data_IF_799809588042
#
_entry.id   IF_799809588042
#
_cell.length_a   1.000
_cell.length_b   1.000
_cell.length_c   1.000
_cell.angle_alpha   90.00
_cell.angle_beta   90.00
_cell.angle_gamma   90.00
#
_symmetry.space_group_name_H-M   'P 1'
#
loop_
_entity.id
_entity.type
_entity.pdbx_description
1 polymer ?
#
# COMPACT_ATOMS: atom_id res chain seq x y z
N UNK A 1 -42.18 -15.47 36.64
CA UNK A 1 -41.17 -15.51 34.88
C UNK A 1 -40.37 -14.91 35.08
N UNK A 2 -39.59 -16.29 34.56
CA UNK A 2 -37.71 -15.52 33.89
C UNK A 2 -37.63 -14.33 33.22
N UNK A 3 -36.85 -13.39 33.56
CA UNK A 3 -36.49 -12.03 32.77
C UNK A 3 -34.98 -12.05 32.57
N UNK A 4 -34.24 -10.66 31.46
CA UNK A 4 -33.07 -10.97 31.93
C UNK A 4 -32.43 -11.35 30.71
N UNK A 5 -30.91 -11.28 30.79
CA UNK A 5 -30.00 -12.10 30.81
C UNK A 5 -30.60 -13.78 31.00
N UNK A 6 -30.16 -14.65 30.50
CA UNK A 6 -30.31 -16.02 31.10
C UNK A 6 -29.34 -17.14 30.08
N UNK A 7 -28.21 -17.33 31.25
CA UNK A 7 -27.35 -18.58 30.79
C UNK A 7 -28.22 -20.19 31.18
N UNK A 8 -27.58 -20.76 29.81
CA UNK A 8 -29.00 -22.17 30.05
C UNK A 8 -27.35 -23.07 28.60
N UNK A 9 -27.10 -24.21 29.70
CA UNK A 9 -25.99 -25.09 28.96
C UNK A 9 -24.83 -24.53 28.44
N UNK A 10 -24.34 -23.12 29.29
CA UNK A 10 -23.38 -22.34 28.29
C UNK A 10 -23.88 -21.61 27.28
N UNK A 11 -25.48 -20.86 27.03
CA UNK A 11 -25.47 -20.36 25.77
C UNK A 11 -26.25 -19.10 26.55
N UNK A 12 -25.72 -18.08 26.17
CA UNK A 12 -26.75 -16.84 26.53
C UNK A 12 -28.06 -16.39 26.35
N UNK A 13 -29.38 -15.89 26.25
CA UNK A 13 -30.47 -15.82 26.31
C UNK A 13 -30.69 -14.27 26.61
N UNK A 14 -31.63 -13.75 26.08
CA UNK A 14 -32.13 -12.47 26.44
C UNK A 14 -34.15 -12.68 26.60
N UNK A 15 -34.52 -12.47 27.88
CA UNK A 15 -35.87 -12.78 27.90
C UNK A 15 -36.37 -11.31 28.43
N UNK A 16 -37.69 -10.76 27.35
CA UNK A 16 -37.62 -9.44 27.09
C UNK A 16 -38.98 -9.32 28.69
N UNK A 17 -39.12 -8.26 29.34
CA UNK A 17 -40.20 -8.12 30.34
C UNK A 17 -41.19 -8.51 30.35
N UNK A 18 -41.36 -9.28 29.08
CA UNK A 18 -43.06 -9.76 28.95
C UNK A 18 -42.30 -11.60 29.19
N UNK A 19 -41.27 -12.00 29.04
CA UNK A 19 -41.11 -13.25 29.67
C UNK A 19 -41.07 -13.92 28.27
N UNK A 20 -41.12 -13.31 27.11
CA UNK A 20 -40.63 -13.69 25.66
C UNK A 20 -39.44 -13.64 24.99
N UNK A 21 -38.54 -14.71 24.68
CA UNK A 21 -37.37 -14.68 24.26
C UNK A 21 -36.94 -13.70 23.23
N UNK A 22 -36.01 -12.71 22.79
CA UNK A 22 -35.38 -11.97 22.09
C UNK A 22 -34.75 -13.00 21.02
N UNK A 23 -35.27 -12.33 19.98
CA UNK A 23 -34.18 -13.22 18.60
C UNK A 23 -33.72 -11.83 17.82
N UNK A 24 -32.80 -11.46 17.30
CA UNK A 24 -32.31 -10.41 15.99
C UNK A 24 -31.75 -9.21 17.21
N UNK A 25 -31.75 -8.15 16.85
CA UNK A 25 -31.19 -7.07 17.31
C UNK A 25 -31.57 -6.64 19.08
N UNK A 26 -31.39 -6.35 19.77
CA UNK A 26 -31.58 -6.07 21.02
C UNK A 26 -30.46 -4.79 21.48
N UNK A 27 -31.35 -3.62 21.97
CA UNK A 27 -30.98 -2.50 22.66
C UNK A 27 -30.89 -2.96 24.08
N UNK A 28 -30.06 -2.90 24.88
CA UNK A 28 -29.88 -2.80 26.26
C UNK A 28 -28.73 -1.67 27.05
N UNK A 29 -29.34 -0.53 27.98
CA UNK A 29 -28.54 -0.09 28.47
C UNK A 29 -27.49 0.83 27.54
N UNK A 30 -28.11 1.47 25.85
CA UNK A 30 -27.35 1.89 25.50
C UNK A 30 -26.42 0.94 24.34
N UNK A 31 -26.45 -0.14 24.57
CA UNK A 31 -25.25 -1.43 23.77
C UNK A 31 -26.50 -2.26 23.48
N UNK A 32 -25.78 -2.48 22.06
CA UNK A 32 -26.47 -3.46 21.13
C UNK A 32 -25.78 -4.90 21.21
N UNK A 33 -27.02 -5.92 21.09
CA UNK A 33 -26.64 -7.49 21.18
C UNK A 33 -27.38 -8.14 19.86
N UNK A 34 -26.98 -9.04 19.51
CA UNK A 34 -27.73 -10.00 18.54
C UNK A 34 -27.77 -10.94 18.53
N UNK A 35 -29.08 -11.53 19.22
CA UNK A 35 -29.42 -13.00 19.43
C UNK A 35 -30.24 -13.71 18.11
N UNK A 36 -29.25 -14.60 17.55
CA UNK A 36 -29.65 -15.77 16.56
C UNK A 36 -30.89 -16.01 16.36
N UNK A 37 -31.81 -16.69 15.28
CA UNK A 37 -32.93 -17.43 14.86
C UNK A 37 -33.29 -18.57 16.36
N UNK A 38 -32.20 -19.13 16.90
CA UNK A 38 -32.69 -19.96 18.07
C UNK A 38 -32.58 -18.94 19.68
N UNK A 39 -32.43 -17.68 19.69
CA UNK A 39 -32.55 -16.88 20.58
C UNK A 39 -31.30 -16.75 21.29
N UNK A 40 -29.93 -16.83 20.91
CA UNK A 40 -28.51 -17.62 21.39
C UNK A 40 -27.96 -16.52 20.94
N UNK A 41 -27.03 -15.39 21.96
CA UNK A 41 -25.87 -14.32 21.63
C UNK A 41 -25.36 -14.83 20.94
N UNK A 42 -24.76 -14.05 20.43
CA UNK A 42 -23.73 -13.84 19.04
C UNK A 42 -22.45 -13.43 19.38
N UNK A 43 -21.38 -13.95 19.79
CA UNK A 43 -20.22 -13.46 19.69
C UNK A 43 -19.41 -13.60 18.48
N UNK A 44 -18.22 -12.72 18.79
CA UNK A 44 -17.41 -12.64 17.15
C UNK A 44 -17.78 -12.02 15.62
N UNK A 45 -17.18 -12.42 14.63
CA UNK A 45 -17.42 -11.85 13.27
C UNK A 45 -18.81 -12.43 13.41
N UNK A 46 -20.12 -11.75 13.00
CA UNK A 46 -21.57 -12.08 12.33
C UNK A 46 -21.86 -11.30 11.18
N UNK A 47 -22.06 -11.99 9.92
CA UNK A 47 -22.89 -11.34 8.63
C UNK A 47 -24.19 -11.79 8.76
N UNK A 48 -25.18 -10.06 9.10
CA UNK A 48 -26.48 -10.12 9.33
C UNK A 48 -26.80 -9.31 8.03
N UNK A 49 -27.80 -10.06 7.03
CA UNK A 49 -27.60 -9.60 5.91
C UNK A 49 -26.78 -9.67 4.90
N UNK A 50 -25.93 -8.41 4.24
CA UNK A 50 -25.38 -7.90 3.58
C UNK A 50 -24.02 -8.03 4.32
N UNK A 51 -23.71 -7.02 5.29
CA UNK A 51 -23.03 -6.63 6.32
C UNK A 51 -22.51 -7.00 7.53
N UNK A 52 -21.40 -7.08 7.66
CA UNK A 52 -20.80 -7.42 8.85
C UNK A 52 -20.39 -6.99 10.01
N UNK A 53 -20.58 -7.30 10.99
CA UNK A 53 -20.57 -7.18 12.83
C UNK A 53 -19.45 -7.71 13.28
N UNK A 54 -19.19 -7.21 14.61
CA UNK A 54 -18.07 -7.88 14.92
C UNK A 54 -18.99 -7.87 16.56
N UNK A 55 -19.25 -8.42 17.76
CA UNK A 55 -19.72 -8.80 19.31
C UNK A 55 -18.74 -9.22 19.41
N UNK A 56 -18.06 -8.58 20.64
CA UNK A 56 -17.14 -9.10 21.89
C UNK A 56 -17.68 -10.04 22.43
N UNK A 57 -16.49 -10.86 23.36
CA UNK A 57 -17.33 -12.15 24.20
C UNK A 57 -18.38 -11.91 24.88
N UNK A 58 -18.90 -11.07 25.58
CA UNK A 58 -19.98 -10.43 26.53
C UNK A 58 -21.09 -9.90 25.28
N UNK A 59 -21.21 -10.23 24.19
CA UNK A 59 -22.09 -10.06 23.18
C UNK A 59 -22.48 -9.02 22.77
N UNK A 60 -21.29 -7.82 23.46
CA UNK A 60 -21.60 -6.11 22.79
C UNK A 60 -21.47 -5.99 21.26
N UNK A 61 -22.04 -5.46 20.45
CA UNK A 61 -21.54 -4.89 19.27
C UNK A 61 -20.39 -4.07 19.25
N UNK A 62 -19.65 -4.17 18.55
CA UNK A 62 -18.27 -3.53 18.73
C UNK A 62 -18.25 -2.23 17.76
N UNK A 63 -18.07 -0.66 17.50
CA UNK A 63 -17.86 -0.06 17.03
C UNK A 63 -16.43 0.82 16.52
N UNK A 64 -16.21 1.59 15.98
CA UNK A 64 -14.42 2.13 15.95
C UNK A 64 -13.72 1.13 15.27
N UNK A 65 -12.48 1.12 16.20
CA UNK A 65 -11.31 0.41 16.17
C UNK A 65 -10.79 -0.51 16.85
N UNK A 66 -10.99 -1.90 15.94
CA UNK A 66 -10.78 -2.83 16.41
C UNK A 66 -9.62 -3.50 16.09
N UNK A 67 -8.89 -4.60 17.23
CA UNK A 67 -7.54 -5.38 16.53
C UNK A 67 -8.19 -6.48 16.50
N UNK A 68 -8.03 -7.47 15.91
CA UNK A 68 -7.70 -9.27 16.15
C UNK A 68 -6.94 -9.84 15.42
N UNK A 69 -6.27 -10.61 16.51
CA UNK A 69 -4.80 -10.98 16.14
C UNK A 69 -4.10 -10.76 15.10
N UNK A 70 -3.33 -9.16 15.70
CA UNK A 70 -2.86 -8.28 14.77
C UNK A 70 -2.92 -7.72 13.50
N UNK A 71 -4.72 -7.69 13.55
CA UNK A 71 -4.91 -7.07 12.25
C UNK A 71 -6.14 -6.11 12.96
N UNK A 72 -5.77 -4.79 12.12
CA UNK A 72 -6.93 -3.65 12.36
C UNK A 72 -8.05 -3.66 11.21
N UNK A 73 -9.41 -3.65 11.79
CA UNK A 73 -10.44 -3.23 11.42
C UNK A 73 -11.56 -1.89 11.82
N UNK A 74 -12.09 -1.89 10.94
CA UNK A 74 -12.85 -0.27 11.57
C UNK A 74 -14.34 -0.52 11.34
N UNK A 75 -15.32 -0.37 12.51
CA UNK A 75 -16.55 -0.54 12.10
C UNK A 75 -17.21 0.55 12.86
N UNK A 76 -18.37 1.10 12.04
CA UNK A 76 -18.51 2.45 12.01
C UNK A 76 -19.35 2.57 13.16
N UNK A 77 -20.32 3.61 13.43
CA UNK A 77 -20.99 3.88 14.70
C UNK A 77 -22.67 2.95 14.62
N UNK A 78 -22.48 2.22 13.52
CA UNK A 78 -23.98 1.05 13.48
C UNK A 78 -23.21 -0.09 13.93
N UNK A 79 -22.15 0.09 14.04
CA UNK A 79 -20.88 -1.93 14.05
C UNK A 79 -20.81 -2.11 12.56
N UNK A 80 -21.48 -1.64 11.63
CA UNK A 80 -21.04 -1.91 10.14
C UNK A 80 -19.45 -1.86 9.98
N UNK A 81 -19.39 -2.84 9.80
CA UNK A 81 -17.68 -3.24 9.31
C UNK A 81 -17.29 -2.51 7.51
N UNK A 82 -16.39 -1.62 7.87
CA UNK A 82 -15.72 -0.37 7.01
C UNK A 82 -15.05 -1.28 5.61
N UNK A 83 -15.01 -1.43 4.39
CA UNK A 83 -14.15 -1.85 3.50
C UNK A 83 -13.66 -0.49 2.36
N UNK A 84 -12.88 -0.67 1.48
CA UNK A 84 -11.87 0.31 0.63
C UNK A 84 -11.47 1.57 1.62
N UNK A 85 -11.33 2.83 0.96
CA UNK A 85 -10.74 4.01 1.37
C UNK A 85 -12.16 4.66 2.34
N UNK A 86 -11.61 4.79 3.64
CA UNK A 86 -12.69 5.62 4.17
C UNK A 86 -11.44 6.69 5.39
N UNK A 87 -11.68 8.38 5.57
CA UNK A 87 -11.70 9.17 5.90
C UNK A 87 -12.27 9.10 7.98
N UNK A 88 -10.67 8.89 8.48
CA UNK A 88 -11.28 8.70 10.24
C UNK A 88 -10.69 9.94 10.51
N UNK A 89 -11.27 10.88 11.16
CA UNK A 89 -10.50 12.27 11.90
C UNK A 89 -10.02 12.27 10.52
N UNK A 90 -8.71 13.39 10.26
CA UNK A 90 -8.01 13.67 9.61
C UNK A 90 -7.46 12.90 8.57
N UNK A 91 -7.31 11.67 9.00
CA UNK A 91 -6.05 10.47 7.75
C UNK A 91 -7.41 9.50 7.24
N UNK A 92 -6.49 9.31 5.83
CA UNK A 92 -7.03 8.63 5.04
C UNK A 92 -6.69 7.25 5.54
N UNK A 93 -7.63 6.04 5.10
CA UNK A 93 -6.96 4.28 5.52
C UNK A 93 -7.19 3.89 4.64
N UNK A 94 -7.17 2.72 4.06
CA UNK A 94 -7.44 1.79 3.01
C UNK A 94 -8.06 0.54 3.93
N UNK A 95 -9.34 -0.28 4.28
CA UNK A 95 -9.52 -1.51 4.74
C UNK A 95 -9.66 -2.79 2.85
N UNK A 96 -9.14 -3.41 3.18
CA UNK A 96 -9.38 -4.31 1.66
C UNK A 96 -11.06 -4.93 2.00
N UNK A 97 -11.52 -5.39 0.92
CA UNK A 97 -13.02 -6.55 1.45
C UNK A 97 -13.14 -7.53 2.17
N UNK A 98 -12.16 -7.70 2.81
CA UNK A 98 -11.99 -8.52 4.16
C UNK A 98 -12.04 -8.17 5.62
N UNK A 99 -11.71 -6.44 5.35
CA UNK A 99 -12.24 -5.90 6.38
C UNK A 99 -10.94 -5.41 7.36
N UNK A 100 -10.12 -5.98 6.71
CA UNK A 100 -8.60 -5.78 7.42
C UNK A 100 -7.69 -4.35 6.37
N UNK A 101 -7.18 -3.61 7.61
CA UNK A 101 -6.51 -2.34 7.09
C UNK A 101 -5.46 -2.79 6.66
N UNK A 102 -5.10 -2.04 5.15
CA UNK A 102 -4.04 -2.19 4.42
C UNK A 102 -2.78 -1.51 5.33
N UNK A 103 -1.37 -1.73 5.56
CA UNK A 103 0.23 -0.96 5.79
C UNK A 103 0.70 -1.65 5.34
N UNK A 104 1.82 -0.30 5.26
CA UNK A 104 2.64 -0.48 4.23
C UNK A 104 2.69 -0.93 2.50
N UNK A 105 2.09 -0.21 1.98
CA UNK A 105 1.74 -0.77 0.81
C UNK A 105 1.63 1.02 -0.24
N UNK A 106 0.87 0.99 -1.18
CA UNK A 106 0.13 2.19 -1.80
C UNK A 106 -0.98 1.25 -2.30
N UNK A 107 -1.76 2.08 -2.80
CA UNK A 107 -3.42 1.83 -3.16
C UNK A 107 -3.70 3.45 -3.98
N UNK A 108 -4.32 3.17 -5.43
CA UNK A 108 -4.76 3.92 -6.00
C UNK A 108 -4.26 5.41 -5.76
N UNK A 109 -2.57 5.46 -5.71
CA UNK A 109 -1.43 6.61 -5.89
C UNK A 109 -1.74 6.93 -4.43
N UNK A 110 -2.14 6.35 -3.03
CA UNK A 110 -1.51 6.82 -1.95
C UNK A 110 -0.78 5.69 -1.43
N UNK A 111 0.30 6.65 -0.74
CA UNK A 111 1.26 5.74 0.37
C UNK A 111 0.83 5.70 1.82
N UNK A 112 0.64 4.58 1.71
CA UNK A 112 -0.27 3.92 3.05
C UNK A 112 1.09 3.42 4.19
N UNK A 113 1.57 3.90 4.79
CA UNK A 113 2.49 4.11 6.11
C UNK A 113 2.22 2.58 6.87
N UNK A 114 3.02 2.54 7.90
CA UNK A 114 2.94 0.99 8.85
C UNK A 114 1.80 1.46 10.16
N UNK A 115 1.22 2.11 10.46
CA UNK A 115 0.25 2.95 10.97
C UNK A 115 -0.93 2.40 10.33
N UNK A 116 -1.13 2.74 8.48
CA UNK A 116 -1.92 2.34 7.87
C UNK A 116 -2.58 3.89 7.43
N UNK A 117 -1.82 5.04 7.85
CA UNK A 117 -2.08 6.44 7.64
C UNK A 117 -1.88 6.50 6.10
N UNK A 118 -2.52 6.97 5.13
CA UNK A 118 -2.59 6.94 3.89
C UNK A 118 -2.53 8.60 3.83
N UNK A 119 -1.15 8.88 2.76
CA UNK A 119 -0.49 9.77 1.97
C UNK A 119 -0.57 10.10 0.91
N UNK A 120 -2.10 10.78 0.46
CA UNK A 120 -2.20 10.73 -0.82
C UNK A 120 -0.58 11.13 -1.80
N UNK A 121 0.11 10.40 -3.00
CA UNK A 121 1.08 10.89 -4.10
C UNK A 121 0.58 11.75 -4.61
N UNK A 122 0.02 13.12 -4.02
CA UNK A 122 -0.92 14.48 -4.94
C UNK A 122 0.10 15.07 -4.82
N UNK A 123 1.00 15.36 -4.20
CA UNK A 123 1.92 16.08 -4.02
C UNK A 123 3.21 15.95 -4.70
N UNK A 124 2.70 15.84 -5.82
CA UNK A 124 4.28 16.04 -6.97
C UNK A 124 4.65 17.44 -6.68
N UNK A 125 4.82 18.06 -5.35
CA UNK A 125 6.24 19.03 -5.58
C UNK A 125 6.49 19.62 -6.85
N UNK A 126 6.34 20.96 -7.14
CA UNK A 126 7.59 21.19 -8.53
C UNK A 126 9.07 20.05 -8.27
N UNK A 127 9.35 19.90 -6.83
CA UNK A 127 10.29 18.68 -7.17
C UNK A 127 10.37 17.79 -7.61
N UNK A 128 9.37 16.63 -7.51
CA UNK A 128 9.14 15.84 -8.44
C UNK A 128 8.83 15.35 -9.52
N UNK A 129 8.18 16.21 -10.08
CA UNK A 129 7.88 17.07 -12.00
C UNK A 129 9.56 17.33 -12.39
N UNK A 130 10.04 18.34 -11.28
CA UNK A 130 11.54 18.88 -12.34
C UNK A 130 12.11 17.54 -11.89
N UNK A 131 12.55 16.28 -11.09
CA UNK A 131 13.19 15.04 -10.80
C UNK A 131 13.02 14.50 -12.51
N UNK A 132 11.22 14.13 -12.45
CA UNK A 132 11.09 13.33 -13.56
C UNK A 132 11.40 13.64 -15.02
N UNK A 133 11.16 15.28 -15.11
CA UNK A 133 12.11 16.13 -16.25
C UNK A 133 13.59 15.49 -16.33
N UNK A 134 13.99 15.86 -15.39
CA UNK A 134 15.60 15.72 -15.67
C UNK A 134 16.15 14.41 -15.62
N UNK A 135 15.07 12.99 -14.86
CA UNK A 135 16.27 11.71 -15.60
C UNK A 135 15.55 11.52 -17.23
N UNK A 136 14.59 12.30 -17.38
CA UNK A 136 13.95 12.22 -18.65
C UNK A 136 15.43 12.96 -19.73
N UNK A 137 15.39 13.43 -19.22
CA UNK A 137 17.06 14.52 -20.16
C UNK A 137 18.22 13.55 -19.82
N UNK A 138 18.35 13.03 -18.73
CA UNK A 138 19.53 12.29 -18.63
C UNK A 138 19.37 11.10 -19.47
N UNK A 139 18.18 10.81 -19.47
CA UNK A 139 18.01 9.28 -20.32
C UNK A 139 18.32 9.48 -21.68
N UNK A 140 17.18 10.49 -21.76
CA UNK A 140 17.50 10.77 -23.72
C UNK A 140 18.30 11.52 -24.29
N UNK A 141 18.93 12.49 -23.45
CA UNK A 141 20.03 13.09 -24.40
C UNK A 141 21.25 12.28 -23.69
N UNK A 142 21.47 12.24 -22.33
CA UNK A 142 22.55 11.45 -22.15
C UNK A 142 23.10 10.14 -21.95
N UNK A 143 22.08 9.24 -22.03
CA UNK A 143 21.74 7.48 -22.49
C UNK A 143 22.50 7.23 -21.07
N UNK A 144 22.11 7.69 -20.06
CA UNK A 144 22.15 7.30 -18.83
C UNK A 144 21.84 5.80 -18.53
N UNK A 145 22.54 5.14 -17.64
CA UNK A 145 21.57 4.24 -17.16
C UNK A 145 20.88 4.37 -16.02
N UNK A 146 19.61 3.61 -15.32
CA UNK A 146 18.74 3.46 -14.55
C UNK A 146 19.58 4.16 -13.35
N UNK A 147 20.61 3.65 -13.10
CA UNK A 147 21.22 3.68 -11.33
C UNK A 147 22.23 5.05 -11.95
N UNK A 148 22.94 5.37 -13.00
CA UNK A 148 23.24 6.58 -12.41
C UNK A 148 22.54 7.85 -12.36
N UNK A 149 21.03 7.73 -13.39
CA UNK A 149 20.40 8.88 -13.49
C UNK A 149 19.86 8.57 -11.68
N UNK A 150 19.61 7.88 -11.01
CA UNK A 150 18.84 8.23 -9.60
C UNK A 150 20.10 8.49 -8.62
N UNK A 151 21.53 8.48 -8.73
CA UNK A 151 22.94 8.64 -8.01
C UNK A 151 22.87 10.38 -9.18
N UNK A 152 23.13 10.32 -9.32
CA UNK A 152 22.91 11.63 -10.42
C UNK A 152 21.64 13.15 -9.64
N UNK A 153 20.62 12.60 -9.56
CA UNK A 153 19.40 13.17 -8.94
C UNK A 153 19.61 13.63 -7.83
N UNK A 154 20.20 12.49 -7.01
CA UNK A 154 20.37 12.66 -5.20
C UNK A 154 21.32 13.25 -4.72
N UNK A 155 22.57 13.56 -6.06
CA UNK A 155 23.51 13.74 -5.53
C UNK A 155 24.10 15.07 -5.01
N UNK A 156 24.79 15.73 -3.36
CA UNK A 156 25.04 16.65 -3.16
C UNK A 156 25.76 17.22 -4.13
N UNK A 157 26.12 17.35 -5.28
CA UNK A 157 26.94 18.44 -5.69
C UNK A 157 26.29 18.47 -7.17
N UNK A 158 25.40 17.55 -7.23
CA UNK A 158 24.61 17.35 -8.89
C UNK A 158 22.89 18.30 -8.13
N UNK A 159 21.86 17.72 -8.68
CA UNK A 159 20.69 17.84 -8.60
C UNK A 159 19.99 18.20 -7.70
N UNK A 160 20.46 17.15 -6.03
CA UNK A 160 19.99 17.62 -4.52
C UNK A 160 18.48 17.18 -4.49
N UNK A 161 18.33 16.59 -5.40
CA UNK A 161 16.07 16.37 -5.54
C UNK A 161 16.27 15.40 -3.88
N UNK A 162 15.33 15.09 -3.31
CA UNK A 162 15.36 13.91 -2.27
C UNK A 162 15.04 12.34 -3.49
N UNK A 163 15.28 11.84 -1.93
CA UNK A 163 15.98 10.52 -1.79
C UNK A 163 13.85 9.97 -2.78
N UNK A 164 12.89 10.27 -2.39
CA UNK A 164 11.72 10.09 -2.81
C UNK A 164 11.50 10.65 -4.23
N UNK A 165 11.76 11.40 -4.44
CA UNK A 165 11.78 12.15 -5.77
C UNK A 165 12.18 11.76 -6.74
N UNK A 166 13.65 11.13 -6.81
CA UNK A 166 14.67 10.19 -7.44
C UNK A 166 13.97 9.07 -7.46
N UNK A 167 13.50 8.52 -6.73
CA UNK A 167 12.94 7.29 -6.82
C UNK A 167 11.48 6.97 -7.84
N UNK A 168 10.62 8.25 -7.24
CA UNK A 168 9.38 8.46 -8.21
C UNK A 168 10.17 8.80 -9.71
N UNK A 169 11.02 9.38 -9.98
CA UNK A 169 11.69 9.68 -11.15
C UNK A 169 12.10 8.63 -12.00
N UNK A 170 12.46 7.74 -11.38
CA UNK A 170 13.10 6.88 -11.84
C UNK A 170 11.82 5.37 -11.74
N UNK A 171 11.48 5.65 -11.02
CA UNK A 171 9.95 4.22 -11.24
C UNK A 171 8.97 5.09 -12.62
N UNK A 172 8.83 5.92 -13.10
CA UNK A 172 8.17 6.90 -13.97
C UNK A 172 8.66 7.03 -15.01
N UNK A 173 9.81 7.22 -15.48
CA UNK A 173 10.65 7.38 -16.65
C UNK A 173 10.33 6.38 -17.25
N UNK A 174 9.76 6.73 -18.66
CA UNK A 174 9.73 5.74 -19.85
C UNK A 174 10.56 5.63 -20.15
N UNK A 175 12.04 4.48 -20.12
CA UNK A 175 13.31 4.54 -20.87
C UNK A 175 13.25 3.05 -21.18
N UNK A 176 14.06 2.90 -22.45
CA UNK A 176 14.46 1.58 -23.29
C UNK A 176 15.90 1.33 -22.34
N UNK A 177 16.50 1.19 -21.28
CA UNK A 177 17.95 1.33 -20.62
C UNK A 177 18.67 -0.11 -21.90
N UNK A 178 18.11 -0.67 -22.59
CA UNK A 178 18.84 -1.19 -23.51
C UNK A 178 19.45 -0.60 -24.72
N UNK A 179 18.63 0.37 -24.91
CA UNK A 179 18.61 1.47 -26.14
C UNK A 179 19.69 2.08 -25.30
N UNK A 180 19.48 2.93 -24.55
CA UNK A 180 20.86 3.92 -23.90
C UNK A 180 22.05 3.09 -23.36
N UNK A 181 22.05 1.60 -23.39
CA UNK A 181 23.24 1.10 -22.97
C UNK A 181 24.14 1.32 -24.59
N UNK A 182 23.12 0.59 -25.42
CA UNK A 182 23.65 0.48 -26.98
C UNK A 182 24.11 1.81 -27.37
N UNK A 183 23.37 2.98 -27.20
CA UNK A 183 23.90 4.03 -27.29
C UNK A 183 25.30 4.74 -27.01
N UNK A 184 25.36 4.14 -25.56
CA UNK A 184 26.91 4.62 -24.80
C UNK A 184 27.90 3.70 -25.32
N UNK A 185 27.46 2.56 -25.51
CA UNK A 185 28.59 1.81 -26.12
C UNK A 185 28.92 2.08 -27.54
N UNK A 186 28.45 2.68 -28.62
CA UNK A 186 28.52 3.23 -30.15
C UNK A 186 29.34 4.54 -29.60
N UNK A 187 28.65 4.91 -28.94
CA UNK A 187 29.71 6.50 -28.04
C UNK A 187 31.18 6.09 -28.13
N UNK A 188 31.60 5.36 -27.02
CA UNK A 188 33.04 4.61 -26.40
C UNK A 188 33.44 3.92 -27.75
N UNK A 189 33.11 3.46 -28.38
CA UNK A 189 33.29 3.00 -29.89
C UNK A 189 34.16 3.92 -30.66
N UNK A 190 33.40 5.08 -31.10
CA UNK A 190 33.54 5.84 -32.13
C UNK A 190 34.26 7.27 -31.59
N UNK A 191 34.00 7.95 -30.23
CA UNK A 191 34.93 8.40 -29.51
C UNK A 191 36.14 7.91 -28.99
N UNK A 192 36.30 6.67 -28.53
CA UNK A 192 37.42 6.42 -27.87
C UNK A 192 37.91 5.20 -28.44
N UNK A 193 37.65 4.48 -29.69
CA UNK A 193 38.35 3.45 -30.06
C UNK A 193 38.50 2.61 -29.35
N UNK A 194 37.14 2.05 -28.35
CA UNK A 194 37.41 1.41 -27.47
C UNK A 194 36.81 0.09 -27.87
N UNK A 195 37.87 -1.16 -27.59
CA UNK A 195 37.13 -2.82 -27.79
C UNK A 195 36.12 -2.87 -27.42
N UNK A 196 35.14 -3.76 -27.82
CA UNK A 196 33.83 -3.99 -27.04
C UNK A 196 34.15 -4.92 -25.60
N UNK A 197 35.25 -5.55 -25.39
CA UNK A 197 35.26 -5.99 -23.91
C UNK A 197 35.61 -4.84 -23.02
N UNK A 198 36.42 -3.62 -23.62
CA UNK A 198 36.49 -2.57 -22.81
C UNK A 198 35.32 -2.12 -22.59
N UNK A 199 34.66 -1.61 -23.67
CA UNK A 199 32.88 -0.97 -23.54
C UNK A 199 32.26 -1.63 -22.17
N UNK A 200 32.65 -3.16 -22.82
CA UNK A 200 31.57 -3.82 -21.87
C UNK A 200 31.74 -3.71 -19.89
N UNK A 201 33.54 -4.06 -19.88
CA UNK A 201 33.78 -3.73 -18.72
C UNK A 201 32.87 -1.85 -17.99
N UNK A 202 33.28 -1.06 -18.95
CA UNK A 202 33.22 0.31 -19.04
C UNK A 202 31.45 0.72 -18.79
N UNK A 203 30.81 0.46 -19.18
CA UNK A 203 29.15 -0.28 -19.13
C UNK A 203 28.46 -0.31 -17.54
N UNK A 204 29.26 -1.56 -17.24
CA UNK A 204 29.18 -2.08 -15.49
C UNK A 204 29.72 -1.18 -14.45
N UNK A 205 30.57 -0.76 -14.64
CA UNK A 205 31.76 -0.08 -13.83
C UNK A 205 30.65 0.60 -12.71
N UNK A 206 31.18 0.28 -11.38
CA UNK A 206 30.56 1.15 -10.53
C UNK A 206 31.00 2.72 -10.61
N UNK A 207 31.99 2.89 -10.81
CA UNK A 207 32.66 4.14 -11.32
C UNK A 207 32.55 4.60 -12.55
N UNK A 208 31.81 3.96 -13.36
CA UNK A 208 31.11 4.31 -14.93
C UNK A 208 29.69 4.70 -15.05
N UNK A 209 29.15 3.24 -16.36
CA UNK A 209 27.85 4.20 -16.62
C UNK A 209 26.36 3.54 -15.56
N UNK A 210 27.18 2.19 -15.10
CA UNK A 210 26.72 1.55 -14.32
C UNK A 210 25.20 0.65 -14.72
N UNK A 211 25.67 0.51 -15.79
CA UNK A 211 24.50 -0.60 -16.41
C UNK A 211 23.91 -1.84 -15.72
N UNK A 212 23.16 -2.69 -15.82
CA UNK A 212 23.10 -4.16 -15.28
C UNK A 212 24.13 -4.80 -16.84
N UNK A 213 24.54 -6.10 -15.85
CA UNK A 213 25.05 -6.63 -16.97
C UNK A 213 24.34 -7.39 -18.20
N UNK A 214 22.97 -7.45 -18.13
CA UNK A 214 22.04 -7.58 -19.39
C UNK A 214 22.26 -6.55 -19.87
N UNK A 215 22.08 -5.51 -19.85
CA UNK A 215 21.97 -4.41 -20.80
C UNK A 215 23.01 -4.26 -21.38
N UNK A 216 24.31 -4.38 -20.57
CA UNK A 216 25.79 -4.05 -21.10
C UNK A 216 26.14 -4.85 -21.95
N UNK A 217 25.59 -6.47 -21.88
CA UNK A 217 25.69 -7.45 -22.63
C UNK A 217 24.79 -7.15 -23.96
N UNK A 218 23.57 -6.79 -23.61
CA UNK A 218 22.16 -6.23 -24.75
C UNK A 218 23.29 -5.49 -26.24
N UNK A 219 24.00 -4.28 -25.26
CA UNK A 219 24.65 -3.50 -26.08
C UNK A 219 26.24 -3.88 -26.74
N UNK A 220 26.59 -5.20 -26.26
CA UNK A 220 27.97 -5.54 -26.82
C UNK A 220 27.52 -6.13 -28.15
N UNK A 221 26.27 -7.02 -27.47
CA UNK A 221 25.87 -8.06 -28.79
C UNK A 221 25.30 -6.91 -29.93
N UNK A 222 25.04 -5.91 -29.73
CA UNK A 222 24.43 -5.04 -31.16
C UNK A 222 24.76 -4.12 -31.78
N UNK A 223 26.69 -3.82 -31.21
CA UNK A 223 27.68 -2.98 -31.51
C UNK A 223 27.72 -3.44 -33.01
N UNK A 224 28.18 -2.65 -34.28
CA UNK A 224 28.66 -2.98 -35.16
C UNK A 224 30.09 -2.46 -35.66
#
# INVERSE_FOLDING_TARGET
MKTGWQKISGVWYYLKPSGVMSIGWEQLGGKWYYLNNSGSMSTGWQQIGNTWYYFEGNGQMATGWKQLSGKWYYLNSGGAMRTGWQQIGSTWYYFYGSGVMATNTTIDGWRIDASGAGRKIENVTSEYKSALAKAKQYSDIMSMSKRAIYDQLVSPYGEKFSKEAAQYAIDNVNANWKENALKKAKMYQESMAMSPSAIYDQLISQYGEKFTPEEAQYAIDNLE
#
